data_IF_909627514784
#
_entry.id   IF_909627514784
#
_cell.length_a   1.000
_cell.length_b   1.000
_cell.length_c   1.000
_cell.angle_alpha   90.00
_cell.angle_beta   90.00
_cell.angle_gamma   90.00
#
_symmetry.space_group_name_H-M   'P 1'
#
loop_
_entity.id
_entity.type
_entity.pdbx_description
1 polymer ?
#
# COMPACT_ATOMS: atom_id res chain seq x y z
N UNK A 1 -13.54 64.24 6.03
CA UNK A 1 -12.48 64.03 4.71
C UNK A 1 -12.37 62.60 5.10
N UNK A 2 -13.00 61.77 3.96
CA UNK A 2 -12.12 60.12 4.17
C UNK A 2 -11.29 60.19 3.10
N UNK A 3 -10.08 59.89 3.35
CA UNK A 3 -9.03 59.45 2.63
C UNK A 3 -9.34 57.55 2.05
N UNK A 4 -9.58 58.05 0.87
CA UNK A 4 -9.91 56.41 0.12
C UNK A 4 -8.19 56.05 -0.18
N UNK A 5 -7.74 54.51 0.29
CA UNK A 5 -6.73 54.43 -0.30
C UNK A 5 -6.78 53.19 -1.11
N UNK A 6 -6.56 53.35 -2.33
CA UNK A 6 -6.78 52.44 -3.70
C UNK A 6 -5.38 51.37 -3.39
N UNK A 7 -5.44 49.70 -3.39
CA UNK A 7 -4.55 48.93 -3.51
C UNK A 7 -4.50 48.92 -4.90
N UNK A 8 -2.87 48.91 -5.32
CA UNK A 8 -2.49 48.70 -6.62
C UNK A 8 -2.28 47.10 -6.73
N UNK A 9 -2.87 46.53 -7.33
CA UNK A 9 -3.06 45.20 -7.55
C UNK A 9 -1.54 45.12 -8.55
N UNK A 10 -0.54 44.18 -8.31
CA UNK A 10 0.73 43.40 -8.87
C UNK A 10 0.05 42.41 -9.48
N UNK A 11 0.28 42.81 -11.50
CA UNK A 11 -0.13 42.00 -11.92
C UNK A 11 1.21 41.54 -12.34
N UNK A 12 1.19 40.49 -12.55
CA UNK A 12 2.55 39.50 -12.52
C UNK A 12 2.41 38.95 -14.44
N UNK A 13 3.23 39.77 -15.04
CA UNK A 13 3.02 39.21 -16.43
C UNK A 13 4.00 38.31 -16.88
N UNK A 14 3.07 36.98 -17.08
CA UNK A 14 3.51 35.56 -17.48
C UNK A 14 4.83 35.78 -18.49
N UNK A 15 6.34 35.94 -18.50
CA UNK A 15 7.32 35.87 -19.37
C UNK A 15 7.05 34.27 -19.76
N UNK A 16 6.13 34.20 -21.23
CA UNK A 16 6.63 33.00 -22.06
C UNK A 16 7.60 33.10 -22.46
N UNK A 17 8.72 32.24 -22.03
CA UNK A 17 10.20 31.90 -22.40
C UNK A 17 9.64 31.16 -23.75
N UNK A 18 10.56 31.50 -24.70
CA UNK A 18 10.25 31.08 -25.94
C UNK A 18 11.32 30.30 -26.29
N UNK A 19 11.39 28.80 -26.19
CA UNK A 19 12.32 28.01 -26.55
C UNK A 19 12.75 27.63 -27.80
N UNK A 20 14.08 27.73 -28.31
CA UNK A 20 14.47 27.69 -29.46
C UNK A 20 14.08 25.93 -30.22
N UNK A 21 13.72 26.16 -31.47
CA UNK A 21 13.90 24.58 -32.18
C UNK A 21 14.66 23.87 -31.26
N UNK A 22 16.51 23.97 -31.17
CA UNK A 22 16.97 23.04 -30.86
C UNK A 22 17.19 22.79 -29.46
N UNK A 23 16.77 24.08 -28.63
CA UNK A 23 16.01 23.56 -27.06
C UNK A 23 14.83 22.12 -26.83
N UNK A 24 13.91 22.71 -28.12
CA UNK A 24 12.79 21.60 -27.99
C UNK A 24 13.06 20.27 -28.37
N UNK A 25 14.35 20.47 -29.63
CA UNK A 25 14.96 19.08 -29.87
C UNK A 25 15.87 18.61 -28.34
N UNK A 26 16.60 18.98 -28.10
CA UNK A 26 17.21 18.50 -26.92
C UNK A 26 15.94 17.99 -26.01
N UNK A 27 15.19 19.02 -25.28
CA UNK A 27 14.15 18.16 -24.28
C UNK A 27 13.39 16.82 -24.76
N UNK A 28 13.11 16.71 -26.24
CA UNK A 28 12.67 15.78 -26.99
C UNK A 28 13.46 14.21 -26.92
N UNK A 29 14.73 14.78 -26.83
CA UNK A 29 15.43 13.26 -26.95
C UNK A 29 15.52 13.15 -25.62
N UNK A 30 15.65 13.95 -24.73
CA UNK A 30 15.78 13.65 -23.34
C UNK A 30 14.56 13.34 -22.91
N UNK A 31 13.58 13.86 -22.97
CA UNK A 31 12.40 12.88 -22.54
C UNK A 31 12.02 11.34 -23.51
N UNK A 32 12.60 10.88 -24.35
CA UNK A 32 12.74 9.86 -25.55
C UNK A 32 13.51 8.97 -24.61
N UNK A 33 14.53 9.68 -24.19
CA UNK A 33 15.94 8.33 -23.58
C UNK A 33 15.26 7.96 -22.31
N UNK A 34 14.78 9.07 -21.40
CA UNK A 34 14.29 8.79 -20.04
C UNK A 34 13.21 7.73 -19.80
N UNK A 35 11.99 8.04 -20.83
CA UNK A 35 11.03 7.21 -20.90
C UNK A 35 11.90 5.99 -21.28
N UNK A 36 12.68 5.42 -22.33
CA UNK A 36 13.17 4.07 -22.58
C UNK A 36 13.92 3.82 -21.35
N UNK A 37 14.68 4.59 -20.56
CA UNK A 37 15.62 4.09 -19.85
C UNK A 37 14.72 3.39 -18.57
N UNK A 38 13.49 4.39 -17.85
CA UNK A 38 12.53 4.12 -16.84
C UNK A 38 11.87 2.51 -17.43
N UNK A 39 11.15 2.42 -18.66
CA UNK A 39 10.46 0.94 -18.94
C UNK A 39 11.49 -0.02 -19.30
N UNK A 40 13.00 0.07 -19.33
CA UNK A 40 13.95 -0.80 -18.73
C UNK A 40 14.37 -1.28 -17.13
N UNK A 41 14.34 -0.42 -16.67
CA UNK A 41 14.63 -0.37 -15.18
C UNK A 41 13.29 -0.42 -14.32
N UNK A 42 11.91 -0.21 -14.74
CA UNK A 42 10.84 -0.39 -13.91
C UNK A 42 9.78 -1.42 -14.69
N UNK A 43 10.03 -2.16 -15.23
CA UNK A 43 9.52 -3.38 -16.08
C UNK A 43 7.81 -3.56 -15.15
N UNK A 44 7.75 -2.86 -13.88
CA UNK A 44 6.29 -2.94 -13.16
C UNK A 44 5.71 -1.66 -13.30
N UNK A 45 6.07 -0.28 -13.26
CA UNK A 45 5.18 0.43 -13.10
C UNK A 45 5.01 1.39 -14.52
N UNK A 46 4.59 0.30 -15.46
CA UNK A 46 3.78 1.73 -16.69
C UNK A 46 3.07 2.86 -15.85
N UNK A 47 3.48 3.36 -15.46
CA UNK A 47 2.46 4.91 -15.85
C UNK A 47 1.99 5.08 -16.68
N UNK A 48 0.88 4.90 -16.75
CA UNK A 48 -0.05 5.12 -18.06
C UNK A 48 -0.59 6.87 -17.70
N UNK A 49 0.48 7.26 -18.85
CA UNK A 49 0.14 8.60 -19.10
C UNK A 49 -0.98 9.28 -19.21
N UNK A 50 -1.68 10.52 -18.81
CA UNK A 50 -2.75 10.62 -18.86
C UNK A 50 -3.62 11.11 -20.15
N UNK A 51 -2.91 10.70 -21.10
CA UNK A 51 -3.78 10.25 -22.68
C UNK A 51 -3.94 8.66 -22.47
N UNK A 52 -3.16 7.95 -22.26
CA UNK A 52 -3.07 6.68 -22.10
C UNK A 52 -4.27 6.08 -21.09
N UNK A 53 -4.87 7.13 -19.91
CA UNK A 53 -6.08 6.18 -19.28
C UNK A 53 -7.26 6.54 -19.79
N UNK A 54 -7.95 5.28 -20.03
CA UNK A 54 -9.40 5.17 -19.83
C UNK A 54 -9.74 4.67 -19.16
N UNK A 55 -10.94 5.91 -19.04
CA UNK A 55 -11.89 6.23 -17.64
C UNK A 55 -13.32 4.83 -17.80
N UNK A 56 -13.30 4.38 -16.40
CA UNK A 56 -14.22 2.87 -16.80
C UNK A 56 -15.23 3.26 -16.94
N UNK A 57 -16.27 2.63 -17.83
CA UNK A 57 -17.52 2.96 -17.99
C UNK A 57 -18.28 2.74 -17.29
N UNK A 58 -18.33 1.96 -16.21
CA UNK A 58 -19.59 1.39 -15.17
C UNK A 58 -19.28 3.12 -14.49
N UNK A 59 -20.72 3.52 -14.22
CA UNK A 59 -21.53 5.13 -13.81
C UNK A 59 -20.62 4.45 -12.22
N UNK A 60 -21.30 3.63 -11.53
CA UNK A 60 -20.62 3.13 -10.12
C UNK A 60 -19.07 3.62 -10.09
N UNK A 61 -18.66 3.30 -10.33
CA UNK A 61 -17.35 3.13 -10.67
C UNK A 61 -16.28 4.63 -10.97
N UNK A 62 -17.08 5.28 -12.12
CA UNK A 62 -16.56 6.52 -12.00
C UNK A 62 -17.10 7.60 -11.06
N UNK A 63 -18.66 7.92 -10.27
CA UNK A 63 -18.92 7.84 -9.39
C UNK A 63 -17.58 7.88 -8.32
N UNK A 64 -17.21 7.06 -7.85
CA UNK A 64 -16.36 6.46 -6.71
C UNK A 64 -15.10 7.23 -6.94
N UNK A 65 -14.22 6.77 -8.41
CA UNK A 65 -13.20 7.69 -8.60
C UNK A 65 -12.82 9.41 -8.50
N UNK A 66 -14.46 9.98 -9.30
CA UNK A 66 -14.45 11.30 -8.87
C UNK A 66 -14.64 11.80 -7.09
N UNK A 67 -15.45 11.28 -6.83
CA UNK A 67 -15.38 11.05 -4.63
C UNK A 67 -14.21 10.67 -4.23
N UNK A 68 -13.07 9.64 -4.63
CA UNK A 68 -11.80 10.04 -4.25
C UNK A 68 -11.13 10.98 -4.33
N UNK A 69 -10.91 11.48 -5.61
CA UNK A 69 -10.37 12.30 -6.25
C UNK A 69 -10.55 14.05 -4.95
N UNK A 70 -11.89 13.77 -4.92
CA UNK A 70 -12.34 14.84 -4.05
C UNK A 70 -12.10 15.24 -2.70
N UNK A 71 -11.34 13.82 -2.22
CA UNK A 71 -11.23 13.45 -0.80
C UNK A 71 -9.68 14.26 -0.62
N UNK A 72 -8.63 14.61 -0.90
CA UNK A 72 -7.19 15.35 -0.84
C UNK A 72 -6.60 14.69 0.21
N UNK A 73 -7.53 14.37 1.47
CA UNK A 73 -6.16 13.70 2.93
C UNK A 73 -6.94 12.38 3.49
N UNK A 74 -6.29 11.41 3.32
CA UNK A 74 -6.43 10.30 3.91
C UNK A 74 -5.75 9.70 4.72
N UNK A 75 -6.03 9.11 5.99
CA UNK A 75 -5.49 8.03 7.11
C UNK A 75 -5.12 6.76 5.85
N UNK A 76 -3.81 6.26 5.75
CA UNK A 76 -3.20 5.39 5.55
C UNK A 76 -2.35 4.47 6.86
N UNK A 77 -3.15 3.34 6.52
CA UNK A 77 -2.60 2.84 8.30
C UNK A 77 -1.47 1.03 7.49
N UNK A 78 -0.52 1.35 7.86
CA UNK A 78 0.43 -0.36 7.82
C UNK A 78 0.39 -1.28 9.25
N UNK A 79 -0.68 -2.31 9.36
CA UNK A 79 -0.91 -2.85 10.59
C UNK A 79 -0.62 -4.32 10.34
N UNK A 80 -0.34 -5.20 11.13
CA UNK A 80 -0.44 -6.76 10.71
C UNK A 80 0.35 -7.03 11.84
N UNK A 81 0.67 -8.64 11.84
CA UNK A 81 1.31 -9.55 13.10
C UNK A 81 3.48 -8.94 12.97
N UNK A 82 4.03 -8.18 11.74
CA UNK A 82 4.67 -7.42 11.62
C UNK A 82 5.08 -6.79 12.86
N UNK A 83 4.17 -5.55 13.18
CA UNK A 83 4.04 -4.54 13.91
C UNK A 83 4.64 -5.06 14.82
N UNK A 84 4.91 -6.30 15.92
CA UNK A 84 5.35 -7.05 17.13
C UNK A 84 6.68 -6.51 16.87
N UNK A 85 7.40 -6.75 15.55
CA UNK A 85 8.89 -6.68 15.29
C UNK A 85 9.69 -4.82 15.31
N UNK A 86 8.72 -4.31 14.77
CA UNK A 86 8.76 -2.80 15.77
C UNK A 86 9.55 -2.38 13.43
N UNK A 87 9.06 -3.73 12.99
CA UNK A 87 9.51 -3.49 11.71
C UNK A 87 8.63 -2.94 10.31
N UNK A 88 8.93 -2.04 9.26
CA UNK A 88 8.24 -1.44 8.03
C UNK A 88 7.46 -3.29 7.28
N UNK A 89 6.50 -3.15 7.81
CA UNK A 89 5.59 -4.14 7.07
C UNK A 89 6.10 -5.62 7.06
N UNK A 90 6.09 -6.50 5.77
CA UNK A 90 6.28 -7.66 5.52
C UNK A 90 7.68 -7.58 5.12
N UNK A 91 8.31 -7.01 4.19
CA UNK A 91 9.70 -6.82 3.74
C UNK A 91 10.69 -7.74 3.94
N UNK A 92 10.88 -7.64 5.43
CA UNK A 92 11.86 -8.58 5.92
C UNK A 92 11.86 -10.19 6.08
N UNK A 93 10.80 -10.60 5.01
CA UNK A 93 10.05 -12.09 4.46
C UNK A 93 10.88 -11.91 3.18
N UNK A 94 11.43 -10.72 2.35
CA UNK A 94 11.92 -10.69 1.27
C UNK A 94 13.10 -11.34 0.68
N UNK A 95 13.89 -11.49 -0.36
CA UNK A 95 15.29 -11.43 -0.36
C UNK A 95 16.40 -10.33 -0.43
N UNK A 96 17.17 -10.83 -0.19
CA UNK A 96 17.85 -9.52 -1.00
C UNK A 96 18.30 -8.27 -0.74
N UNK A 97 18.08 -7.28 -1.40
CA UNK A 97 18.11 -5.79 -1.27
C UNK A 97 17.33 -5.45 -0.52
N UNK A 98 16.00 -5.98 -0.39
CA UNK A 98 14.82 -5.30 0.34
C UNK A 98 15.15 -5.77 2.09
N UNK A 99 15.93 -6.72 1.95
CA UNK A 99 16.53 -7.35 3.58
C UNK A 99 16.82 -6.28 4.78
N UNK A 100 16.66 -4.61 4.11
CA UNK A 100 16.91 -3.80 4.98
C UNK A 100 16.02 -3.96 6.48
N UNK A 101 14.92 -4.32 6.18
CA UNK A 101 14.03 -4.34 6.97
C UNK A 101 14.25 -5.39 8.21
N UNK A 102 14.76 -6.60 7.71
CA UNK A 102 15.49 -7.55 8.30
C UNK A 102 16.74 -7.52 9.20
N UNK A 103 17.52 -6.39 8.74
CA UNK A 103 18.46 -6.13 9.67
C UNK A 103 18.10 -5.02 10.82
N UNK A 104 16.99 -4.74 10.79
CA UNK A 104 16.15 -4.22 12.71
C UNK A 104 15.82 -5.53 12.90
N UNK A 105 15.73 -7.00 12.92
CA UNK A 105 15.02 -7.80 13.85
C UNK A 105 16.30 -8.52 14.45
N UNK A 106 16.42 -8.42 15.46
CA UNK A 106 17.58 -9.26 16.72
C UNK A 106 17.37 -10.68 16.35
N UNK A 107 17.12 -11.36 15.68
CA UNK A 107 17.04 -12.62 15.38
C UNK A 107 18.01 -12.95 14.76
N UNK A 108 19.02 -14.15 15.39
CA UNK A 108 20.37 -14.92 15.04
C UNK A 108 20.32 -16.16 13.70
N UNK A 109 18.67 -16.01 13.51
CA UNK A 109 18.26 -17.37 12.70
C UNK A 109 18.23 -16.66 11.30
N UNK A 110 18.40 -17.56 10.46
CA UNK A 110 17.97 -17.17 8.53
C UNK A 110 17.16 -18.52 8.09
N UNK A 111 17.06 -17.93 6.56
CA UNK A 111 16.60 -18.58 6.14
C UNK A 111 15.26 -19.22 6.58
N UNK A 112 14.90 -20.98 6.12
CA UNK A 112 13.87 -21.33 6.67
C UNK A 112 13.45 -20.87 8.14
N UNK A 113 14.25 -21.13 8.44
CA UNK A 113 13.67 -20.45 10.21
C UNK A 113 13.31 -19.07 10.51
N UNK A 114 14.03 -18.36 9.94
CA UNK A 114 13.71 -16.91 9.78
C UNK A 114 12.16 -16.61 9.37
N UNK A 115 12.06 -17.43 8.27
CA UNK A 115 10.46 -17.86 7.53
C UNK A 115 9.44 -18.09 8.70
N UNK A 116 9.84 -19.76 9.31
CA UNK A 116 8.97 -19.99 10.11
C UNK A 116 8.69 -18.93 11.25
N UNK A 117 9.56 -18.39 11.97
CA UNK A 117 9.48 -17.14 13.06
C UNK A 117 8.71 -16.86 13.37
N UNK A 118 8.84 -15.70 11.71
CA UNK A 118 8.52 -15.09 11.55
C UNK A 118 6.52 -15.19 11.07
N UNK A 119 6.34 -16.45 10.61
CA UNK A 119 5.09 -16.91 10.30
C UNK A 119 4.58 -17.15 11.76
N UNK A 120 5.24 -17.73 12.16
CA UNK A 120 4.55 -18.01 14.11
C UNK A 120 4.14 -16.45 14.80
N UNK A 121 4.49 -15.06 14.12
CA UNK A 121 4.26 -13.79 15.13
C UNK A 121 2.55 -14.15 15.21
N UNK A 122 1.96 -14.70 14.19
CA UNK A 122 0.14 -15.27 13.88
C UNK A 122 0.08 -15.39 15.69
N UNK A 123 0.74 -16.44 16.05
CA UNK A 123 0.75 -16.88 17.54
C UNK A 123 0.75 -16.25 18.87
N UNK A 124 1.65 -14.84 18.64
CA UNK A 124 1.94 -14.19 19.52
C UNK A 124 0.95 -12.69 19.24
N UNK A 125 0.80 -12.40 18.74
CA UNK A 125 -0.02 -10.99 18.03
C UNK A 125 -1.97 -11.04 18.78
N UNK A 126 -1.26 -10.17 19.85
CA UNK A 126 -2.43 -10.10 20.98
C UNK A 126 -2.60 -8.54 21.04
N UNK A 127 -3.35 -7.59 20.35
CA UNK A 127 -3.81 -6.37 20.06
C UNK A 127 -4.54 -5.73 20.86
N UNK A 128 -4.69 -6.04 22.45
CA UNK A 128 -5.62 -5.90 23.41
C UNK A 128 -6.06 -4.80 23.46
N UNK A 129 -5.03 -3.67 22.97
CA UNK A 129 -5.34 -1.90 22.80
C UNK A 129 -5.97 -1.58 21.74
N UNK A 130 -6.79 -2.33 20.98
CA UNK A 130 -7.17 -1.72 19.85
C UNK A 130 -8.88 -1.27 19.89
N UNK A 131 -8.73 0.10 20.16
CA UNK A 131 -9.78 0.77 20.37
C UNK A 131 -10.75 1.57 18.69
N UNK A 132 -10.84 0.16 17.89
CA UNK A 132 -11.60 1.29 16.60
C UNK A 132 -12.63 2.58 16.70
N UNK A 133 -13.33 2.27 17.25
CA UNK A 133 -14.09 3.76 17.63
C UNK A 133 -13.20 5.12 17.75
N UNK A 134 -12.34 4.51 18.58
CA UNK A 134 -11.63 5.58 19.35
C UNK A 134 -10.24 6.13 18.10
N UNK A 135 -9.90 5.12 17.53
CA UNK A 135 -9.34 5.54 15.87
C UNK A 135 -9.59 6.62 15.24
N UNK A 136 -11.13 6.00 14.90
CA UNK A 136 -11.65 6.48 13.77
C UNK A 136 -11.87 8.34 14.47
N UNK A 137 -12.21 8.09 15.73
CA UNK A 137 -12.68 9.80 16.59
C UNK A 137 -11.43 10.34 16.36
N UNK A 138 -10.21 9.95 16.24
CA UNK A 138 -8.91 10.70 16.23
C UNK A 138 -8.90 11.33 14.56
N UNK A 139 -8.66 10.37 13.77
CA UNK A 139 -8.97 10.36 12.55
C UNK A 139 -9.99 11.66 12.00
N UNK A 140 -10.88 11.54 12.14
CA UNK A 140 -12.32 12.30 12.18
C UNK A 140 -11.80 13.95 12.74
N UNK A 141 -11.18 13.76 13.69
CA UNK A 141 -10.80 15.01 14.11
C UNK A 141 -9.39 15.80 13.61
N UNK A 142 -8.71 14.69 13.29
CA UNK A 142 -7.71 15.23 12.05
C UNK A 142 -7.99 15.54 11.32
N UNK A 143 -9.21 15.77 10.75
CA UNK A 143 -9.50 15.97 9.51
C UNK A 143 -9.46 15.05 8.18
N UNK A 144 -8.95 13.74 8.31
CA UNK A 144 -8.81 13.11 7.27
C UNK A 144 -10.43 12.84 6.98
N UNK A 145 -10.71 12.06 5.71
CA UNK A 145 -11.90 11.66 5.12
C UNK A 145 -11.41 10.66 4.58
N UNK A 146 -11.05 9.49 4.26
CA UNK A 146 -10.86 8.23 4.33
C UNK A 146 -9.93 7.66 5.17
N UNK A 147 -10.52 6.47 5.62
CA UNK A 147 -9.46 4.92 5.78
C UNK A 147 -8.52 4.23 4.73
N UNK A 148 -7.42 4.23 4.56
CA UNK A 148 -6.79 3.09 3.78
C UNK A 148 -5.86 2.03 4.65
N UNK A 149 -6.34 0.83 4.93
CA UNK A 149 -6.09 -0.31 5.99
C UNK A 149 -5.35 -1.77 5.04
N UNK A 150 -4.14 -1.78 5.08
CA UNK A 150 -3.89 -2.95 4.97
C UNK A 150 -4.50 -4.57 5.56
N UNK A 151 -5.53 -4.59 5.13
CA UNK A 151 -6.33 -5.74 5.28
C UNK A 151 -5.45 -7.41 5.61
N UNK A 152 -4.43 -7.14 4.33
CA UNK A 152 -3.53 -8.23 3.89
C UNK A 152 -2.68 -7.94 3.41
N UNK A 153 -0.99 -7.99 3.75
CA UNK A 153 0.43 -7.59 3.08
C UNK A 153 0.85 -8.53 2.87
N UNK A 154 1.84 -8.48 2.25
CA UNK A 154 2.36 -9.69 1.23
C UNK A 154 2.92 -11.03 2.14
N UNK A 155 2.96 -11.06 3.28
CA UNK A 155 2.97 -12.06 4.48
C UNK A 155 1.80 -13.31 4.06
N UNK A 156 0.68 -12.38 3.88
CA UNK A 156 -0.61 -13.49 3.65
C UNK A 156 -1.27 -13.59 4.83
N UNK A 157 -0.85 -12.88 5.97
CA UNK A 157 -1.39 -12.76 7.34
C UNK A 157 -3.10 -11.80 7.65
N UNK A 158 -4.15 -12.46 7.21
CA UNK A 158 -5.10 -11.85 6.82
C UNK A 158 -5.96 -11.11 8.31
N UNK A 159 -6.05 -9.93 8.63
CA UNK A 159 -6.84 -8.95 8.90
C UNK A 159 -8.55 -9.18 9.36
N UNK A 160 -9.03 -9.68 8.88
CA UNK A 160 -10.24 -10.47 8.94
C UNK A 160 -10.58 -11.64 9.24
N UNK A 161 -11.84 -11.83 9.42
CA UNK A 161 -12.59 -13.73 9.32
C UNK A 161 -12.94 -14.21 7.67
N UNK A 162 -11.75 -14.54 7.41
CA UNK A 162 -11.75 -15.26 6.03
C UNK A 162 -12.00 -16.32 6.27
N UNK A 163 -12.79 -17.97 5.13
CA UNK A 163 -12.77 -18.75 5.04
C UNK A 163 -12.10 -19.33 3.99
N UNK A 164 -10.94 -18.71 3.24
CA UNK A 164 -9.92 -18.47 2.48
C UNK A 164 -8.48 -19.17 2.37
N UNK A 165 -8.32 -18.88 4.06
CA UNK A 165 -6.94 -18.71 4.68
C UNK A 165 -7.09 -18.80 6.33
N UNK A 166 -6.19 -19.98 6.48
CA UNK A 166 -6.19 -20.18 7.96
C UNK A 166 -4.97 -19.55 8.44
N UNK A 167 -4.56 -18.87 7.84
CA UNK A 167 -3.48 -17.38 8.64
C UNK A 167 -4.34 -16.21 8.86
N UNK A 168 -4.82 -16.15 9.46
CA UNK A 168 -5.67 -14.90 10.05
C UNK A 168 -6.15 -14.80 11.33
N UNK A 169 -6.00 -13.74 11.81
CA UNK A 169 -6.79 -13.18 13.12
C UNK A 169 -7.64 -13.93 13.79
N UNK A 170 -8.52 -14.12 13.24
CA UNK A 170 -9.84 -15.02 13.59
C UNK A 170 -9.15 -16.32 14.07
N UNK A 171 -8.08 -17.16 13.38
CA UNK A 171 -7.74 -18.48 13.61
C UNK A 171 -7.36 -19.01 15.17
N UNK A 172 -8.09 -20.18 15.18
CA UNK A 172 -7.52 -20.63 17.01
C UNK A 172 -6.49 -20.34 17.54
N UNK A 173 -5.23 -20.65 16.87
CA UNK A 173 -4.04 -20.46 17.13
C UNK A 173 -3.54 -19.22 17.34
N UNK A 174 -4.52 -18.09 17.13
CA UNK A 174 -3.84 -16.20 17.08
C UNK A 174 -4.91 -16.18 18.71
N UNK A 175 -4.25 -15.55 19.28
CA UNK A 175 -4.54 -15.38 20.94
C UNK A 175 -5.76 -14.52 20.65
N UNK A 176 -5.81 -13.56 19.75
CA UNK A 176 -6.87 -12.37 19.60
C UNK A 176 -7.59 -12.46 19.45
N UNK A 177 -8.16 -13.97 18.76
CA UNK A 177 -9.35 -14.70 17.93
C UNK A 177 -10.47 -14.73 19.31
N UNK A 178 -10.24 -14.98 20.52
CA UNK A 178 -11.34 -14.66 21.80
C UNK A 178 -11.64 -13.16 22.02
N UNK A 179 -11.33 -11.98 21.17
CA UNK A 179 -11.43 -10.87 21.75
C UNK A 179 -12.74 -10.10 21.11
N UNK A 180 -13.42 -9.31 21.81
CA UNK A 180 -14.37 -8.72 21.59
C UNK A 180 -14.34 -7.77 20.02
N UNK A 181 -13.08 -7.46 19.38
CA UNK A 181 -12.92 -6.76 18.48
C UNK A 181 -11.68 -7.91 17.60
N UNK A 182 -12.27 -9.15 17.42
CA UNK A 182 -11.61 -10.45 16.51
C UNK A 182 -11.16 -9.94 15.24
N UNK A 183 -12.52 -9.39 14.61
CA UNK A 183 -12.03 -9.38 13.44
C UNK A 183 -12.25 -7.73 13.36
N UNK A 184 -10.58 -7.57 13.08
CA UNK A 184 -10.35 -5.95 13.15
C UNK A 184 -10.67 -5.24 11.86
N UNK A 185 -10.76 -6.29 10.42
CA UNK A 185 -11.56 -4.93 9.62
C UNK A 185 -12.97 -4.83 9.99
N UNK A 186 -14.13 -5.55 10.57
CA UNK A 186 -14.79 -5.31 10.59
C UNK A 186 -15.10 -4.46 10.98
N UNK A 187 -14.47 -4.69 13.00
CA UNK A 187 -14.59 -3.45 13.41
C UNK A 187 -14.18 -2.14 13.33
N UNK A 188 -13.32 -1.68 12.43
CA UNK A 188 -12.80 -0.99 12.13
C UNK A 188 -13.13 0.17 10.92
N UNK A 189 -13.53 -1.03 10.20
CA UNK A 189 -14.32 -0.65 8.74
C UNK A 189 -15.81 0.12 9.47
N UNK A 190 -16.32 -0.71 10.64
CA UNK A 190 -17.61 -0.22 10.83
C UNK A 190 -17.75 1.33 11.41
N UNK A 191 -16.74 0.87 12.55
CA UNK A 191 -16.26 2.28 13.23
C UNK A 191 -15.91 3.73 12.18
N UNK A 192 -15.26 3.49 11.10
CA UNK A 192 -14.97 4.46 10.42
C UNK A 192 -16.00 4.92 9.48
N UNK A 193 -16.92 4.49 9.00
CA UNK A 193 -18.12 4.62 8.32
C UNK A 193 -19.52 5.01 9.32
N UNK A 194 -19.24 4.42 10.45
CA UNK A 194 -20.40 5.56 11.51
C UNK A 194 -20.00 7.08 11.98
N UNK A 195 -18.45 7.49 11.09
CA UNK A 195 -18.36 8.64 11.32
C UNK A 195 -17.81 9.46 9.66
N UNK A 196 -19.24 9.36 8.85
CA UNK A 196 -18.96 9.59 7.37
C UNK A 196 -17.46 9.24 7.01
N UNK A 197 -16.72 8.45 7.43
CA UNK A 197 -15.46 8.47 6.71
C UNK A 197 -15.36 7.25 5.74
N UNK A 198 -14.62 7.45 4.72
CA UNK A 198 -14.20 6.54 3.50
C UNK A 198 -13.55 5.09 3.86
N UNK A 199 -13.57 4.28 3.35
CA UNK A 199 -12.68 3.02 3.56
C UNK A 199 -12.31 2.24 2.67
N UNK A 200 -11.27 2.18 2.30
CA UNK A 200 -10.49 1.63 1.19
C UNK A 200 -9.88 0.45 2.28
N UNK A 201 -9.81 -1.03 1.33
CA UNK A 201 -9.48 -2.05 1.54
C UNK A 201 -7.90 -1.91 0.98
N UNK A 202 -6.56 -1.97 1.47
CA UNK A 202 -5.52 -2.68 0.94
C UNK A 202 -5.20 -4.52 0.95
N UNK A 203 -5.24 -4.40 -0.38
CA UNK A 203 -5.15 -6.19 -0.27
C UNK A 203 -4.06 -6.69 -1.13
N UNK A 204 -2.84 -6.80 -0.97
CA UNK A 204 -1.73 -7.48 -1.82
C UNK A 204 -1.81 -8.61 -2.13
N UNK A 205 -2.07 -8.66 -3.69
CA UNK A 205 -1.61 -9.66 -4.79
C UNK A 205 -1.10 -10.43 -4.27
N UNK A 206 -0.05 -10.05 -4.12
CA UNK A 206 1.86 -11.29 -3.66
C UNK A 206 0.99 -11.54 -2.60
N UNK A 207 1.48 -13.25 -1.89
CA UNK A 207 1.18 -13.90 -0.76
C UNK A 207 2.80 -14.78 -0.79
N UNK A 208 3.12 -14.34 0.13
CA UNK A 208 4.19 -15.37 0.52
C UNK A 208 4.17 -16.50 1.65
N UNK A 209 2.69 -16.35 1.63
CA UNK A 209 3.34 -17.67 2.95
C UNK A 209 2.46 -18.66 2.31
N UNK A 210 1.58 -19.05 0.84
CA UNK A 210 1.46 -19.46 0.32
C UNK A 210 2.64 -20.53 -1.20
N UNK A 211 3.42 -21.09 -0.48
CA UNK A 211 3.81 -22.12 -1.59
C UNK A 211 3.83 -21.70 -3.13
N UNK A 212 2.47 -22.23 -3.41
CA UNK A 212 1.69 -22.10 -4.78
C UNK A 212 2.24 -20.59 -5.33
N UNK A 213 2.54 -19.84 -4.50
CA UNK A 213 1.97 -18.25 -5.08
C UNK A 213 3.72 -17.55 -4.61
N UNK A 214 4.44 -17.93 -3.79
CA UNK A 214 6.07 -17.70 -3.73
C UNK A 214 6.33 -18.76 -3.93
N UNK A 215 7.63 -18.72 -4.60
CA UNK A 215 8.84 -19.65 -5.10
C UNK A 215 9.83 -19.25 -4.67
N UNK A 216 10.90 -20.16 -3.71
CA UNK A 216 12.24 -19.64 -3.45
C UNK A 216 13.28 -19.65 -4.70
N UNK A 217 12.67 -20.59 -5.31
CA UNK A 217 13.91 -20.84 -6.75
C UNK A 217 13.41 -19.51 -7.76
N UNK A 218 14.19 -18.38 -7.69
CA UNK A 218 14.55 -17.15 -8.01
C UNK A 218 15.72 -16.97 -9.40
N UNK A 219 15.33 -17.71 -10.13
CA UNK A 219 16.21 -17.74 -11.64
C UNK A 219 15.90 -16.57 -12.33
N UNK A 220 14.65 -16.45 -11.94
CA UNK A 220 13.82 -15.24 -13.20
C UNK A 220 14.31 -13.68 -12.05
N UNK A 221 15.27 -13.11 -12.66
CA UNK A 221 15.78 -11.73 -12.88
C UNK A 221 15.63 -11.39 -11.57
N UNK A 222 16.33 -10.17 -11.29
CA UNK A 222 17.02 -9.09 -10.46
C UNK A 222 16.30 -8.47 -9.22
N UNK A 223 14.71 -8.21 -9.43
CA UNK A 223 13.74 -7.59 -9.17
C UNK A 223 12.71 -9.13 -8.67
N UNK A 224 13.04 -9.70 -7.60
CA UNK A 224 12.51 -11.07 -7.46
C UNK A 224 11.61 -10.90 -6.28
N UNK A 225 11.24 -9.94 -5.50
CA UNK A 225 10.47 -9.44 -4.47
C UNK A 225 9.15 -8.74 -4.86
N UNK A 226 9.28 -8.30 -6.69
CA UNK A 226 8.32 -7.60 -6.92
C UNK A 226 7.71 -8.92 -8.33
N UNK A 227 8.11 -9.63 -8.49
CA UNK A 227 8.29 -10.45 -9.52
C UNK A 227 6.78 -11.66 -9.70
N UNK A 228 6.37 -12.30 -10.51
CA UNK A 228 5.23 -13.07 -9.76
C UNK A 228 6.25 -14.64 -8.97
N UNK A 229 5.76 -14.67 -8.15
CA UNK A 229 6.52 -15.98 -7.17
C UNK A 229 6.47 -17.09 -7.11
N UNK A 230 5.44 -17.81 -8.62
CA UNK A 230 5.16 -19.04 -8.67
C UNK A 230 5.59 -19.21 -10.36
N UNK A 231 5.94 -20.42 -10.42
CA UNK A 231 6.01 -21.04 -11.66
C UNK A 231 4.86 -21.38 -12.18
N UNK A 232 4.26 -20.88 -13.53
CA UNK A 232 3.01 -21.25 -14.17
C UNK A 232 3.14 -22.78 -14.51
N UNK A 233 4.35 -23.28 -14.79
CA UNK A 233 4.46 -24.73 -15.42
C UNK A 233 4.25 -25.82 -13.95
N UNK A 234 4.52 -25.20 -12.68
CA UNK A 234 4.63 -25.94 -11.37
C UNK A 234 3.09 -26.08 -11.06
N UNK A 235 2.52 -25.00 -11.47
CA UNK A 235 1.27 -24.65 -10.57
C UNK A 235 0.20 -23.90 -12.44
N UNK A 236 -0.45 -25.04 -13.19
CA UNK A 236 -1.12 -23.98 -14.16
C UNK A 236 -2.58 -24.09 -13.97
N UNK A 237 -3.05 -23.52 -12.63
CA UNK A 237 -4.17 -22.75 -12.54
C UNK A 237 -4.53 -20.91 -12.60
#
# INVERSE_FOLDING_TARGET
>A
MKENKESKGTQFEEEKILLTEDQVKDQTEIKEETEKDDMVENGVHNYSTEESYVWPTDPAVRKKLEWFRDQKLGLMMHWGAYSQLGIVESWALSDADACWSRHCIDWEVTGEEFKKQYFDLNKTFNPIRFEPEKWADIAKAAGTKYLLFTTKHHDGFCMWDTKYSDYKITAEDCPYHTNHYDDICAHLFESFRKRDLGVIAYFSKADWHVDSYWSENYERGSYQHRGPSYDPKEYPE
#
